data_IF_298142265876
#
_entry.id   IF_298142265876
#
_cell.length_a   1.000
_cell.length_b   1.000
_cell.length_c   1.000
_cell.angle_alpha   90.00
_cell.angle_beta   90.00
_cell.angle_gamma   90.00
#
_symmetry.space_group_name_H-M   'P 1'
#
loop_
_entity.id
_entity.type
_entity.pdbx_description
1 polymer ?
#
# COMPACT_ATOMS: atom_id res chain seq x y z
N UNK A 1 5.61 14.03 -5.01
CA UNK A 1 4.72 14.77 -5.45
C UNK A 1 3.76 14.68 -5.70
N UNK A 2 2.41 14.56 -5.12
CA UNK A 2 1.64 13.69 -5.90
C UNK A 2 0.99 13.82 -7.10
N UNK A 3 0.88 12.90 -7.77
CA UNK A 3 0.46 13.09 -9.46
C UNK A 3 -0.97 13.60 -9.52
N UNK A 4 -1.40 14.63 -8.56
CA UNK A 4 -2.71 15.28 -8.66
C UNK A 4 -2.20 16.65 -9.37
N UNK A 5 -1.01 16.99 -9.45
CA UNK A 5 -0.52 18.41 -10.22
C UNK A 5 -0.54 18.37 -11.88
N UNK A 6 -1.50 17.95 -12.25
CA UNK A 6 -1.34 17.78 -13.70
C UNK A 6 -1.89 18.74 -14.60
N UNK A 7 -1.37 19.95 -15.30
CA UNK A 7 -2.24 20.94 -15.79
C UNK A 7 -2.29 20.81 -17.38
N UNK A 8 -3.66 21.77 -17.63
CA UNK A 8 -3.71 20.87 -19.45
C UNK A 8 -2.49 21.96 -19.89
N UNK A 9 -2.09 21.33 -21.25
CA UNK A 9 -1.31 21.69 -22.02
C UNK A 9 -1.81 23.01 -22.68
N UNK A 10 -2.55 23.20 -22.82
CA UNK A 10 -3.47 24.21 -23.21
C UNK A 10 -4.65 24.65 -22.81
N UNK A 11 -5.77 25.97 -22.99
CA UNK A 11 -6.66 26.33 -22.66
C UNK A 11 -8.28 25.98 -23.64
N UNK A 12 -8.12 24.52 -24.28
CA UNK A 12 -9.18 24.18 -25.21
C UNK A 12 -9.47 23.55 -24.10
N UNK A 13 -10.85 22.61 -24.46
CA UNK A 13 -11.70 22.33 -23.41
C UNK A 13 -11.85 20.92 -23.41
N UNK A 14 -10.81 20.04 -24.59
CA UNK A 14 -10.18 18.68 -24.56
C UNK A 14 -9.12 18.78 -23.18
N UNK A 15 -7.98 19.42 -23.54
CA UNK A 15 -6.68 19.64 -22.74
C UNK A 15 -7.09 19.97 -21.38
N UNK A 16 -8.14 20.59 -21.08
CA UNK A 16 -8.71 21.05 -19.62
C UNK A 16 -9.52 19.54 -18.78
N UNK A 17 -10.12 18.87 -19.98
CA UNK A 17 -10.74 18.06 -19.48
C UNK A 17 -9.89 16.73 -19.55
N UNK A 18 -8.48 16.55 -19.81
CA UNK A 18 -8.13 15.39 -19.88
C UNK A 18 -7.27 15.38 -18.37
N UNK A 19 -6.79 16.65 -18.50
CA UNK A 19 -5.72 17.14 -17.38
C UNK A 19 -6.75 16.72 -15.99
N UNK A 20 -8.22 17.23 -16.10
CA UNK A 20 -9.40 16.89 -15.02
C UNK A 20 -9.07 15.25 -14.75
N UNK A 21 -9.39 14.37 -16.13
CA UNK A 21 -9.35 13.10 -15.75
C UNK A 21 -8.16 12.30 -15.29
N UNK A 22 -7.30 12.61 -15.75
CA UNK A 22 -5.55 12.79 -14.79
C UNK A 22 -5.61 12.53 -13.34
N UNK A 23 -5.81 13.93 -12.99
CA UNK A 23 -5.89 14.48 -11.74
C UNK A 23 -6.91 13.47 -10.38
N UNK A 24 -8.38 13.21 -10.93
CA UNK A 24 -9.35 12.07 -10.55
C UNK A 24 -8.53 11.29 -10.43
N UNK A 25 -8.33 10.68 -11.91
CA UNK A 25 -7.62 9.34 -11.53
C UNK A 25 -6.40 9.00 -10.67
N UNK A 26 -5.30 10.15 -10.85
CA UNK A 26 -4.25 10.40 -9.44
C UNK A 26 -4.76 10.28 -7.75
N UNK A 27 -5.81 11.34 -7.84
CA UNK A 27 -6.34 10.94 -6.76
C UNK A 27 -7.29 9.72 -6.02
N UNK A 28 -7.88 8.96 -7.36
CA UNK A 28 -8.28 7.64 -6.44
C UNK A 28 -7.10 6.55 -6.81
N UNK A 29 -5.95 6.38 -7.66
CA UNK A 29 -4.85 5.76 -7.06
C UNK A 29 -4.14 5.77 -5.63
N UNK A 30 -3.81 7.33 -5.53
CA UNK A 30 -3.58 7.69 -4.32
C UNK A 30 -4.55 7.00 -3.13
N UNK A 31 -5.83 7.07 -3.19
CA UNK A 31 -6.29 6.54 -2.00
C UNK A 31 -6.54 5.10 -2.21
N UNK A 32 -6.30 4.39 -2.92
CA UNK A 32 -6.10 2.60 -3.29
C UNK A 32 -4.74 2.60 -2.77
N UNK A 33 -3.83 2.97 -2.79
CA UNK A 33 -2.62 2.95 -2.50
C UNK A 33 -2.33 2.85 -1.01
N UNK A 34 -2.67 3.81 -0.38
CA UNK A 34 -2.70 4.15 0.61
C UNK A 34 -3.89 3.14 1.90
N UNK A 35 -4.68 3.03 1.29
CA UNK A 35 -5.15 1.61 1.92
C UNK A 35 -4.42 -0.04 1.36
N UNK A 36 -3.69 0.05 0.16
CA UNK A 36 -3.09 -1.50 0.23
C UNK A 36 -1.82 -0.64 0.96
N UNK A 37 -1.07 -0.03 1.42
CA UNK A 37 -0.08 0.24 2.18
C UNK A 37 -0.29 -0.27 4.03
N UNK A 38 -1.50 -0.03 4.71
CA UNK A 38 -2.08 -0.11 5.66
C UNK A 38 -2.57 -1.86 5.69
N UNK A 39 -2.73 -2.23 4.37
CA UNK A 39 -3.07 -3.83 4.42
C UNK A 39 -1.84 -4.53 4.85
N UNK A 40 -0.73 -4.11 3.86
CA UNK A 40 0.67 -4.81 4.04
C UNK A 40 1.55 -4.24 5.23
N UNK A 41 1.40 -3.31 6.32
CA UNK A 41 1.97 -3.29 7.36
C UNK A 41 1.26 -4.39 8.16
N UNK A 42 -0.34 -4.55 8.43
CA UNK A 42 -1.00 -5.63 8.79
C UNK A 42 -0.58 -7.09 8.82
N UNK A 43 0.03 -7.14 7.55
CA UNK A 43 0.35 -8.64 6.73
C UNK A 43 1.67 -9.06 7.26
N UNK A 44 2.66 -7.69 6.79
CA UNK A 44 3.84 -8.85 7.70
C UNK A 44 3.60 -8.27 8.60
N UNK A 45 3.58 -7.28 9.99
CA UNK A 45 3.16 -7.73 11.16
C UNK A 45 3.13 -9.18 11.61
N UNK A 46 1.65 -9.66 11.28
CA UNK A 46 1.17 -10.82 11.15
C UNK A 46 1.65 -12.16 10.73
N UNK A 47 2.65 -11.85 10.11
CA UNK A 47 3.56 -12.85 9.25
C UNK A 47 5.13 -12.65 10.40
N UNK A 48 5.28 -11.88 10.97
CA UNK A 48 6.48 -11.35 12.07
C UNK A 48 5.90 -12.35 13.34
N UNK A 49 4.57 -11.76 13.83
CA UNK A 49 4.11 -12.58 15.10
C UNK A 49 4.23 -14.10 15.11
N UNK A 50 3.81 -14.48 13.60
CA UNK A 50 3.43 -16.30 13.34
C UNK A 50 5.07 -16.86 13.30
N UNK A 51 5.83 -16.10 13.04
CA UNK A 51 6.82 -16.66 13.19
C UNK A 51 8.26 -16.58 14.46
N UNK A 52 7.66 -15.47 14.95
CA UNK A 52 8.09 -15.69 16.86
C UNK A 52 7.04 -17.11 17.62
N UNK A 53 5.72 -17.11 17.30
CA UNK A 53 5.10 -18.42 17.42
C UNK A 53 5.68 -19.65 17.50
N UNK A 54 6.28 -19.67 16.07
CA UNK A 54 7.04 -21.01 15.87
C UNK A 54 8.15 -21.71 16.14
N UNK A 55 9.15 -20.21 16.41
CA UNK A 55 10.51 -20.12 17.35
C UNK A 55 10.10 -20.87 18.46
N UNK A 56 9.05 -20.29 19.17
CA UNK A 56 8.89 -20.00 20.38
C UNK A 56 8.52 -21.50 20.90
N UNK A 57 7.75 -22.06 19.62
CA UNK A 57 7.29 -23.99 20.13
C UNK A 57 8.55 -24.55 19.55
N UNK A 58 9.19 -24.35 18.59
CA UNK A 58 10.24 -25.31 18.28
C UNK A 58 11.43 -25.23 19.34
N UNK A 59 11.91 -23.88 20.33
CA UNK A 59 12.03 -24.21 21.06
C UNK A 59 11.58 -24.57 22.53
N UNK A 60 10.33 -25.02 22.81
CA UNK A 60 9.80 -25.57 24.09
C UNK A 60 10.02 -27.12 23.54
N UNK A 61 10.10 -26.85 22.22
CA UNK A 61 9.88 -29.08 21.41
C UNK A 61 11.58 -29.23 22.08
N UNK A 62 12.49 -28.37 21.46
CA UNK A 62 13.80 -28.48 21.60
C UNK A 62 14.28 -28.96 23.12
N UNK A 63 13.43 -28.58 24.13
CA UNK A 63 13.92 -28.57 25.57
C UNK A 63 13.40 -30.31 26.33
N UNK A 64 12.24 -30.69 25.28
CA UNK A 64 11.31 -31.67 25.88
C UNK A 64 11.78 -33.17 25.22
N UNK A 65 13.03 -32.39 23.88
CA UNK A 65 13.61 -33.97 23.44
C UNK A 65 14.99 -33.82 23.40
N UNK A 66 15.40 -33.33 24.68
CA UNK A 66 16.67 -33.05 24.37
C UNK A 66 17.12 -33.89 25.91
#
# INVERSE_FOLDING_TARGET
>A
MPTTGVVPPAADEVSLLLATQFRTHAATYQTASAKAAVIHEQFVTTLATSASSYADTEAANAVVTG
#
